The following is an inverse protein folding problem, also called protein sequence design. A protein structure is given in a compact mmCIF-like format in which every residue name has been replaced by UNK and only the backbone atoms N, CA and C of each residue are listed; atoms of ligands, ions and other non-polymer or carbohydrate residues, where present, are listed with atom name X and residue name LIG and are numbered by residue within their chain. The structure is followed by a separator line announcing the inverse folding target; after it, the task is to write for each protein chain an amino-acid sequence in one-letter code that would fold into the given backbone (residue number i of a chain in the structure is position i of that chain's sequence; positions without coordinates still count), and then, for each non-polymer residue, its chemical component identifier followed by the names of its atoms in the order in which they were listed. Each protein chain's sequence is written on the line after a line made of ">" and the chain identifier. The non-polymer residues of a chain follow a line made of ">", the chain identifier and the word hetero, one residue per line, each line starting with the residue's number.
data_IF_648813243424
#
_entry.id   IF_648813243424
#
_cell.length_a   1.000
_cell.length_b   1.000
_cell.length_c   1.000
_cell.angle_alpha   90.00
_cell.angle_beta   90.00
_cell.angle_gamma   90.00
#
_symmetry.space_group_name_H-M   'P 1'
#
loop_
_entity.id
_entity.type
_entity.pdbx_description
1 polymer ?
#
# COMPACT_ATOMS: atom_id res chain seq x y z
N UNK A 1 -22.88 -13.82 -8.00
CA UNK A 1 -21.69 -14.24 -9.11
C UNK A 1 -20.57 -13.30 -9.55
N UNK A 2 -19.98 -12.95 -8.34
CA UNK A 2 -19.04 -11.39 -8.99
C UNK A 2 -17.98 -11.88 -9.71
N UNK A 3 -17.55 -13.49 -9.94
CA UNK A 3 -16.91 -13.58 -10.76
C UNK A 3 -17.33 -13.74 -11.90
N UNK A 4 -18.36 -13.72 -12.76
CA UNK A 4 -18.67 -13.65 -14.05
C UNK A 4 -18.42 -12.69 -14.95
N UNK A 5 -18.70 -11.82 -13.52
CA UNK A 5 -19.03 -10.13 -14.21
C UNK A 5 -17.73 -9.81 -14.74
N UNK A 6 -16.10 -9.90 -14.37
CA UNK A 6 -15.44 -9.67 -14.31
C UNK A 6 -14.83 -10.09 -15.82
N UNK A 7 -15.29 -11.49 -16.24
CA UNK A 7 -15.07 -11.68 -18.17
C UNK A 7 -15.56 -11.23 -18.20
N UNK A 8 -16.78 -10.74 -18.71
CA UNK A 8 -17.59 -9.57 -19.70
C UNK A 8 -16.77 -8.41 -19.61
N UNK A 9 -15.37 -8.09 -19.07
CA UNK A 9 -15.10 -6.32 -19.32
C UNK A 9 -15.81 -5.24 -18.59
N UNK A 10 -16.35 -5.71 -17.50
CA UNK A 10 -17.05 -4.87 -16.39
C UNK A 10 -15.63 -4.43 -15.97
N UNK A 11 -15.56 -3.44 -15.69
CA UNK A 11 -14.59 -2.32 -15.36
C UNK A 11 -14.44 -2.22 -13.60
N UNK A 12 -15.18 -1.93 -13.20
CA UNK A 12 -16.12 -2.17 -11.74
C UNK A 12 -17.05 -2.83 -10.90
N UNK A 13 -17.66 -3.08 -9.84
CA UNK A 13 -18.18 -3.49 -9.29
C UNK A 13 -18.72 -3.14 -7.83
N UNK A 14 -20.04 -2.12 -8.10
CA UNK A 14 -20.64 -1.19 -7.07
C UNK A 14 -21.85 -2.08 -6.28
N UNK A 15 -21.38 -2.15 -5.09
CA UNK A 15 -22.62 -2.99 -4.20
C UNK A 15 -23.68 -2.13 -3.40
N UNK A 16 -25.06 -2.22 -3.48
CA UNK A 16 -25.82 -1.46 -2.98
C UNK A 16 -25.80 -1.89 -1.08
N UNK A 17 -25.59 -0.73 -0.49
CA UNK A 17 -26.39 0.74 -0.86
C UNK A 17 -25.25 1.47 -1.07
N UNK A 18 -25.29 2.55 -2.33
CA UNK A 18 -23.94 3.56 -2.98
C UNK A 18 -24.05 5.25 -2.80
N UNK A 19 -23.32 5.58 -2.31
CA UNK A 19 -23.66 6.66 -2.05
C UNK A 19 -23.44 7.74 -3.62
N UNK A 20 -24.58 8.42 -3.99
CA UNK A 20 -24.24 9.20 -5.13
C UNK A 20 -23.06 9.92 -5.16
N UNK A 21 -22.06 10.59 -4.17
CA UNK A 21 -20.87 10.99 -4.73
C UNK A 21 -19.95 9.95 -4.61
N UNK A 22 -20.04 8.82 -3.98
CA UNK A 22 -18.95 7.78 -4.20
C UNK A 22 -19.07 7.17 -5.63
N UNK A 23 -20.53 7.07 -6.41
CA UNK A 23 -20.57 6.95 -7.73
C UNK A 23 -20.18 8.13 -8.68
N UNK A 24 -20.42 9.15 -8.75
CA UNK A 24 -20.37 10.12 -9.04
C UNK A 24 -18.49 10.83 -9.31
N UNK A 25 -17.84 10.40 -7.99
CA UNK A 25 -16.11 10.36 -8.39
C UNK A 25 -15.43 9.20 -9.04
N UNK A 26 -16.25 7.95 -8.62
CA UNK A 26 -15.38 6.73 -9.34
C UNK A 26 -15.67 7.00 -10.72
N UNK A 27 -17.34 7.54 -11.31
CA UNK A 27 -16.92 7.69 -12.40
C UNK A 27 -15.86 8.26 -13.20
N UNK A 28 -15.99 9.54 -12.84
CA UNK A 28 -15.03 10.40 -13.13
C UNK A 28 -13.28 10.13 -13.14
N UNK A 29 -13.00 8.95 -12.22
CA UNK A 29 -11.82 8.07 -12.28
C UNK A 29 -11.75 7.97 -13.50
N UNK A 30 -12.58 6.60 -13.62
CA UNK A 30 -12.95 6.07 -14.45
C UNK A 30 -12.10 6.76 -16.44
N UNK A 31 -13.15 7.83 -16.32
CA UNK A 31 -13.18 9.01 -17.14
C UNK A 31 -11.85 9.19 -18.07
N UNK A 32 -11.19 9.81 -16.27
CA UNK A 32 -9.75 10.96 -16.54
C UNK A 32 -9.13 9.51 -16.82
N UNK A 33 -8.88 8.30 -16.34
CA UNK A 33 -8.46 7.02 -16.76
C UNK A 33 -8.27 6.88 -18.12
N UNK A 34 -9.64 6.55 -18.50
CA UNK A 34 -9.19 6.55 -20.17
C UNK A 34 -9.04 7.64 -21.35
N UNK A 35 -9.27 8.97 -20.49
CA UNK A 35 -8.47 10.23 -21.32
C UNK A 35 -6.99 10.04 -21.46
N UNK A 36 -6.29 9.54 -20.40
CA UNK A 36 -4.78 9.39 -20.19
C UNK A 36 -4.52 8.41 -20.48
N UNK A 37 -5.05 7.20 -20.85
CA UNK A 37 -4.65 6.05 -21.61
C UNK A 37 -5.17 6.30 -23.90
N UNK A 38 -5.83 7.26 -23.64
CA UNK A 38 -6.14 7.33 -25.22
C UNK A 38 -5.10 8.65 -25.62
N UNK A 39 -4.82 9.90 -24.56
CA UNK A 39 -3.41 10.31 -24.70
C UNK A 39 -2.12 9.83 -25.31
N UNK A 40 -1.73 8.94 -24.31
CA UNK A 40 -0.69 8.09 -23.95
C UNK A 40 -0.72 6.61 -26.18
N UNK A 41 -1.77 6.42 -26.01
CA UNK A 41 -1.86 5.94 -27.67
C UNK A 41 -1.45 6.93 -28.77
N UNK A 42 -2.43 8.22 -28.44
CA UNK A 42 -2.58 9.30 -29.65
C UNK A 42 -1.08 9.87 -29.76
N UNK A 43 -0.33 10.20 -28.66
CA UNK A 43 1.13 10.61 -28.36
C UNK A 43 2.42 9.48 -28.68
N UNK A 44 1.96 7.72 -28.79
CA UNK A 44 2.95 6.69 -29.44
C UNK A 44 2.73 6.74 -30.73
N UNK A 45 1.79 6.82 -31.39
CA UNK A 45 0.96 6.80 -32.85
C UNK A 45 1.62 8.45 -33.22
N UNK A 46 1.43 9.47 -33.67
CA UNK A 46 2.51 10.76 -33.46
C UNK A 46 3.99 10.21 -33.33
N UNK A 47 4.67 9.56 -32.38
CA UNK A 47 5.89 9.45 -32.66
C UNK A 47 6.34 7.99 -33.29
N UNK A 48 5.28 8.14 -34.35
CA UNK A 48 5.90 6.69 -35.59
C UNK A 48 6.21 5.48 -34.94
N UNK A 49 5.96 5.26 -33.67
CA UNK A 49 6.16 3.88 -33.14
C UNK A 49 4.87 2.50 -33.63
N UNK A 50 5.56 1.90 -34.49
CA UNK A 50 4.17 0.81 -35.04
C UNK A 50 3.74 0.57 -33.40
N UNK A 51 2.48 -0.03 -33.60
CA UNK A 51 2.04 -1.24 -32.80
C UNK A 51 2.59 -2.53 -32.16
N UNK A 52 2.81 -2.88 -31.76
CA UNK A 52 3.76 -4.20 -31.09
C UNK A 52 3.01 -5.15 -31.96
N UNK A 53 3.28 -5.82 -32.16
CA UNK A 53 2.79 -7.14 -33.51
C UNK A 53 2.10 -8.18 -32.35
N UNK A 54 0.61 -8.40 -32.61
CA UNK A 54 -0.05 -9.23 -31.54
C UNK A 54 0.83 -10.71 -31.51
N UNK A 55 1.70 -11.11 -31.46
CA UNK A 55 2.79 -11.89 -31.09
C UNK A 55 3.51 -12.10 -30.05
N UNK A 56 3.70 -10.41 -29.40
CA UNK A 56 4.67 -10.47 -28.04
C UNK A 56 3.70 -11.65 -26.84
N UNK A 57 4.35 -12.32 -26.16
CA UNK A 57 3.90 -12.84 -25.17
C UNK A 57 3.29 -11.26 -23.61
N UNK A 58 2.22 -11.85 -23.67
CA UNK A 58 1.67 -11.10 -22.54
C UNK A 58 2.33 -11.25 -21.11
N UNK A 59 4.16 -11.09 -21.22
CA UNK A 59 4.55 -10.41 -19.61
C UNK A 59 3.77 -9.24 -19.38
N UNK A 60 3.97 -9.50 -17.77
CA UNK A 60 3.04 -8.73 -17.23
C UNK A 60 4.07 -6.93 -17.13
N UNK A 61 3.45 -6.49 -17.63
CA UNK A 61 4.13 -5.43 -17.49
C UNK A 61 4.27 -4.51 -15.99
N UNK A 62 5.82 -4.83 -16.23
CA UNK A 62 5.91 -4.19 -14.87
C UNK A 62 4.80 -2.26 -14.29
N UNK A 63 4.58 -2.92 -13.10
CA UNK A 63 3.25 -1.85 -12.62
C UNK A 63 3.85 -0.50 -12.66
N UNK A 64 3.62 0.34 -13.79
CA UNK A 64 3.95 1.81 -13.64
C UNK A 64 3.15 2.19 -12.50
N UNK A 65 3.91 2.73 -11.55
CA UNK A 65 3.49 3.59 -10.56
C UNK A 65 3.21 5.44 -11.25
N UNK A 66 1.54 5.14 -11.09
CA UNK A 66 1.09 6.49 -12.00
C UNK A 66 1.39 7.62 -10.75
N UNK A 67 1.27 8.60 -10.76
CA UNK A 67 1.57 10.26 -9.98
C UNK A 67 0.22 9.80 -8.92
N UNK A 68 -1.10 9.38 -9.23
CA UNK A 68 -2.34 9.33 -8.54
C UNK A 68 -1.85 7.99 -7.35
N UNK A 69 -0.77 6.89 -7.85
CA UNK A 69 -0.36 5.77 -6.79
C UNK A 69 0.76 6.84 -6.04
N UNK A 70 1.65 7.36 -6.15
CA UNK A 70 2.60 8.08 -5.30
C UNK A 70 1.00 9.13 -4.53
N UNK A 71 -0.02 10.05 -5.10
CA UNK A 71 -0.07 10.66 -3.80
C UNK A 71 -1.31 9.90 -2.98
N UNK A 72 -1.11 8.83 -3.23
CA UNK A 72 -1.87 7.49 -2.26
C UNK A 72 -0.94 7.70 -1.44
N UNK A 73 0.32 6.88 -1.85
CA UNK A 73 1.34 6.25 -0.91
C UNK A 73 1.35 7.14 -0.10
N UNK A 74 1.81 8.79 -0.29
CA UNK A 74 2.11 9.60 0.31
C UNK A 74 0.79 9.66 1.65
N UNK A 75 -0.30 9.77 1.43
CA UNK A 75 -1.17 9.65 2.07
C UNK A 75 -1.33 8.60 3.43
N UNK A 76 -1.14 7.58 2.82
CA UNK A 76 -0.76 6.41 3.51
C UNK A 76 0.20 6.36 4.44
N UNK A 77 1.34 6.82 3.84
CA UNK A 77 2.75 7.16 4.62
C UNK A 77 2.87 8.10 5.84
N UNK A 78 2.16 9.18 5.68
CA UNK A 78 1.80 10.50 6.25
C UNK A 78 0.80 9.60 7.86
N UNK A 79 -0.18 9.21 6.83
CA UNK A 79 -0.92 8.49 8.35
C UNK A 79 -0.21 7.69 9.17
N UNK A 80 0.25 6.81 8.37
CA UNK A 80 1.02 6.09 9.32
C UNK A 80 2.32 6.89 10.15
N UNK A 81 2.88 7.55 9.80
CA UNK A 81 3.86 8.42 10.70
C UNK A 81 2.65 8.84 11.79
N UNK A 82 1.50 9.38 12.00
CA UNK A 82 1.05 10.41 12.53
C UNK A 82 0.09 9.20 13.36
N UNK A 83 -0.01 7.88 13.60
CA UNK A 83 -0.70 6.68 14.05
C UNK A 83 0.47 5.94 14.49
N UNK A 84 1.97 5.88 14.44
CA UNK A 84 2.97 5.13 14.55
C UNK A 84 3.04 4.33 15.89
N UNK A 85 2.63 4.75 17.16
CA UNK A 85 2.40 4.33 18.24
C UNK A 85 1.20 4.03 18.15
N UNK A 86 0.01 3.61 17.82
CA UNK A 86 -1.45 3.44 17.87
C UNK A 86 -1.51 2.12 17.79
N UNK A 87 -1.38 1.32 18.86
CA UNK A 87 -1.55 -0.10 19.01
C UNK A 87 -3.04 -0.73 18.32
N UNK A 88 -3.82 0.20 18.07
CA UNK A 88 -5.16 -0.11 17.73
C UNK A 88 -5.86 0.40 16.55
N UNK A 89 -4.40 0.50 15.84
CA UNK A 89 -4.57 1.04 14.24
C UNK A 89 -5.38 0.17 13.57
N UNK A 90 -6.32 0.42 12.77
CA UNK A 90 -6.77 -0.73 12.06
C UNK A 90 -6.62 -0.26 10.47
N UNK A 91 -7.10 -1.63 9.39
CA UNK A 91 -7.15 -1.48 8.14
C UNK A 91 -8.56 -0.16 7.73
N UNK A 92 -9.15 -0.43 8.44
CA UNK A 92 -10.44 0.36 8.57
C UNK A 92 -10.33 1.97 8.55
N UNK A 93 -9.37 2.33 9.40
CA UNK A 93 -8.93 3.64 9.78
C UNK A 93 -8.12 4.06 8.57
N UNK A 94 -7.42 3.54 8.14
CA UNK A 94 -6.75 3.90 6.63
C UNK A 94 -7.42 4.28 5.42
N UNK A 95 -8.85 3.43 5.57
CA UNK A 95 -9.67 3.42 4.43
C UNK A 95 -10.69 4.92 4.98
N UNK A 96 -10.94 5.34 5.78
CA UNK A 96 -11.91 6.29 6.39
C UNK A 96 -11.18 7.48 6.06
N UNK A 97 -9.63 7.56 6.70
CA UNK A 97 -8.60 8.63 5.87
C UNK A 97 -8.90 9.11 5.17
N UNK A 98 -8.76 8.19 4.02
CA UNK A 98 -8.73 8.21 2.47
C UNK A 98 -9.74 8.05 1.61
N UNK A 99 -10.76 8.20 2.46
CA UNK A 99 -12.19 8.00 1.95
C UNK A 99 -12.71 6.77 1.04
N UNK A 100 -11.80 6.26 1.48
CA UNK A 100 -12.30 4.74 0.46
C UNK A 100 -12.97 3.41 1.24
N UNK A 101 -13.80 2.56 0.50
CA UNK A 101 -13.73 1.14 1.28
C UNK A 101 -12.42 0.49 1.71
N UNK A 102 -12.67 -0.35 2.42
CA UNK A 102 -12.12 -1.21 3.15
C UNK A 102 -11.37 -1.82 2.00
N UNK A 103 -12.08 -2.56 1.16
CA UNK A 103 -11.91 -3.73 -0.24
C UNK A 103 -11.10 -2.57 -1.22
N UNK A 104 -11.30 -1.48 -1.74
CA UNK A 104 -10.38 -0.51 -2.36
C UNK A 104 -9.24 -0.21 -2.23
N UNK A 105 -8.97 0.39 -0.51
CA UNK A 105 -7.72 0.50 0.08
C UNK A 105 -7.15 -0.65 0.15
N UNK A 106 -7.64 -1.92 0.72
CA UNK A 106 -7.12 -3.53 0.30
C UNK A 106 -6.02 -3.56 -0.72
N UNK A 107 -6.82 -3.87 -1.87
CA UNK A 107 -6.63 -3.87 -3.44
C UNK A 107 -5.99 -3.43 -3.82
N UNK A 108 -5.58 -1.45 -3.66
CA UNK A 108 -4.77 -0.73 -4.42
C UNK A 108 -3.54 -0.68 -3.30
N UNK A 109 -3.39 -1.00 -2.27
CA UNK A 109 -2.22 -1.14 -1.41
C UNK A 109 -1.91 -2.16 -1.91
N UNK A 110 -2.07 -3.31 -2.00
CA UNK A 110 -1.53 -4.33 -2.60
C UNK A 110 -1.12 -4.59 -3.69
N UNK A 111 -1.95 -3.49 -4.47
CA UNK A 111 -1.52 -4.06 -5.92
C UNK A 111 0.01 -2.73 -6.30
N UNK A 112 0.05 -2.04 -5.16
CA UNK A 112 1.09 -0.89 -5.16
C UNK A 112 2.72 -1.64 -4.94
N UNK A 113 2.52 -2.08 -3.22
CA UNK A 113 3.22 -2.54 -2.41
C UNK A 113 3.30 -4.43 -2.83
N UNK A 114 2.78 -4.90 -2.89
CA UNK A 114 2.55 -6.40 -3.35
C UNK A 114 2.61 -6.95 -1.64
N UNK A 115 2.15 -6.44 -1.00
CA UNK A 115 1.52 -6.73 1.00
C UNK A 115 0.61 -6.32 1.44
N UNK A 116 -0.08 -7.46 1.99
CA UNK A 116 -1.04 -6.61 2.51
C UNK A 116 -1.19 -5.80 3.62
N UNK A 117 -2.09 -5.36 3.73
CA UNK A 117 -2.19 -3.52 4.39
C UNK A 117 -1.44 -4.19 6.15
N UNK A 118 -1.92 -5.09 6.56
CA UNK A 118 -1.15 -5.78 7.56
C UNK A 118 0.16 -5.99 7.73
N UNK A 119 0.55 -6.26 6.81
CA UNK A 119 2.08 -7.37 6.13
C UNK A 119 2.86 -5.70 6.12
N UNK A 120 1.64 -4.68 5.67
CA UNK A 120 2.72 -3.15 5.11
C UNK A 120 2.46 -2.95 6.87
N UNK A 121 1.81 -2.50 7.13
CA UNK A 121 1.89 -1.49 8.52
C UNK A 121 3.13 -2.40 9.24
N UNK A 122 3.13 -3.76 9.92
CA UNK A 122 3.87 -4.29 10.82
C UNK A 122 5.56 -3.97 9.76
N UNK A 123 5.65 -3.94 8.35
CA UNK A 123 7.18 -3.58 7.98
C UNK A 123 7.22 -2.55 8.24
N UNK A 124 6.72 -0.97 8.27
CA UNK A 124 6.44 0.39 8.85
C UNK A 124 7.35 0.22 9.97
N UNK A 125 6.21 -0.28 10.98
CA UNK A 125 6.91 -0.50 12.25
C UNK A 125 8.10 -0.94 12.65
N UNK A 126 8.45 -1.93 11.98
CA UNK A 126 9.92 -2.49 12.62
C UNK A 126 10.84 -1.97 11.84
N UNK A 127 10.59 -1.08 10.66
CA UNK A 127 11.44 0.34 9.38
C UNK A 127 11.58 1.25 10.72
N UNK A 128 11.13 1.30 11.73
CA UNK A 128 10.98 2.28 12.59
C UNK A 128 11.60 2.00 13.28
N UNK A 129 11.21 0.71 14.10
CA UNK A 129 11.91 0.24 15.68
C UNK A 129 13.43 0.17 14.88
N UNK A 130 14.19 -0.19 13.33
CA UNK A 130 15.28 -0.09 13.51
C UNK A 130 16.13 1.31 13.85
N UNK A 131 15.24 2.37 13.58
CA UNK A 131 15.54 3.57 13.52
C UNK A 131 15.98 4.26 14.81
N UNK A 132 14.87 3.64 15.67
CA UNK A 132 14.98 3.90 16.80
C UNK A 132 15.79 3.10 17.87
N UNK A 133 16.25 1.76 17.77
CA UNK A 133 17.38 0.93 18.28
C UNK A 133 18.79 2.17 17.85
N UNK A 134 18.46 2.61 16.53
CA UNK A 134 19.88 2.96 16.10
C UNK A 134 20.67 4.20 16.64
N UNK A 135 19.44 4.61 17.04
CA UNK A 135 19.51 6.41 18.11
C UNK A 135 19.91 5.92 19.24
N UNK A 136 20.47 4.48 20.04
CA UNK A 136 20.83 4.12 20.82
C UNK A 136 20.17 4.51 22.54
N UNK A 137 18.90 5.58 22.05
CA UNK A 137 18.07 6.12 23.37
C UNK A 137 17.22 5.58 24.17
N UNK A 138 17.16 4.49 23.21
CA UNK A 138 15.89 3.76 24.05
C UNK A 138 15.96 2.40 24.54
N UNK A 139 14.98 1.70 25.08
CA UNK A 139 15.38 0.18 25.26
C UNK A 139 14.13 -0.52 24.75
N UNK A 140 14.54 -1.76 24.35
CA UNK A 140 13.31 -2.45 23.49
C UNK A 140 12.08 -2.11 23.46
N UNK A 141 11.36 -2.72 25.05
CA UNK A 141 10.37 -2.29 25.16
C UNK A 141 9.83 -0.96 25.11
N UNK A 142 10.45 -0.11 25.13
CA UNK A 142 9.92 1.05 24.92
C UNK A 142 10.10 1.45 23.49
N UNK A 143 11.07 0.73 22.37
CA UNK A 143 10.91 0.47 20.71
C UNK A 143 9.66 -0.19 20.77
N UNK A 144 9.31 -1.31 21.39
CA UNK A 144 7.98 -1.62 20.85
C UNK A 144 6.60 -0.89 21.11
N UNK A 145 6.63 -0.16 22.23
CA UNK A 145 5.49 0.60 22.44
C UNK A 145 5.41 2.19 21.81
N UNK A 146 6.39 2.79 21.32
CA UNK A 146 6.92 3.49 20.52
C UNK A 146 6.21 3.25 19.10
N UNK A 147 6.33 2.14 18.74
CA UNK A 147 6.04 1.23 17.30
C UNK A 147 4.52 0.77 17.26
N UNK A 148 3.88 0.87 18.01
CA UNK A 148 2.47 0.54 18.00
C UNK A 148 2.64 -1.07 18.16
N UNK A 149 3.66 -1.91 18.76
CA UNK A 149 3.03 -3.15 19.71
C UNK A 149 2.79 -2.73 20.47
N UNK A 150 1.66 -3.04 21.38
CA UNK A 150 1.43 -3.22 22.48
C UNK A 150 2.26 -4.87 23.83
N UNK A 151 2.53 -5.56 22.93
CA UNK A 151 3.42 -6.98 23.36
C UNK A 151 4.97 -6.92 23.02
N UNK A 152 5.46 -6.61 24.27
CA UNK A 152 7.37 -6.72 23.40
C UNK A 152 7.45 -7.72 22.98
N UNK A 153 6.60 -9.14 23.39
CA UNK A 153 7.84 -10.76 22.81
C UNK A 153 7.05 -10.74 21.34
N UNK A 154 5.50 -9.97 20.55
CA UNK A 154 5.20 -10.50 19.71
C UNK A 154 5.70 -9.33 18.90
N UNK A 155 6.14 -8.56 19.40
CA UNK A 155 7.29 -7.24 19.02
C UNK A 155 8.63 -8.40 18.35
N UNK A 156 9.54 -8.94 19.36
CA UNK A 156 10.94 -9.21 19.28
C UNK A 156 10.46 -10.75 18.01
N UNK A 157 9.47 -11.51 17.93
CA UNK A 157 9.12 -12.47 17.14
C UNK A 157 8.98 -11.61 15.80
N UNK A 158 7.94 -10.41 15.62
CA UNK A 158 8.22 -9.98 14.72
C UNK A 158 9.25 -9.66 13.71
N UNK A 159 10.27 -9.00 14.33
CA UNK A 159 11.34 -8.35 14.34
C UNK A 159 12.15 -9.39 13.89
N UNK A 160 12.46 -10.03 14.58
CA UNK A 160 13.60 -11.37 14.00
C UNK A 160 12.74 -12.08 12.80
N UNK A 161 11.52 -12.06 12.71
CA UNK A 161 11.26 -12.58 11.16
C UNK A 161 11.56 -11.76 10.05
N UNK A 162 11.59 -10.47 10.42
CA UNK A 162 11.76 -9.77 9.21
C UNK A 162 13.29 -9.43 9.25
N UNK A 163 13.84 -8.86 10.39
CA UNK A 163 15.70 -9.02 10.42
C UNK A 163 16.50 -9.88 10.72
N UNK A 164 15.51 -11.50 10.69
CA UNK A 164 16.85 -12.58 11.14
C UNK A 164 17.34 -12.53 12.36
N UNK A 165 17.43 -11.22 13.07
CA UNK A 165 17.62 -11.36 14.33
C UNK A 165 17.14 -10.74 15.18
N UNK A 166 16.75 -11.41 16.76
CA UNK A 166 16.03 -10.75 17.76
C UNK A 166 16.28 -8.77 17.87
N UNK A 167 15.60 -7.99 18.24
CA UNK A 167 16.12 -6.52 18.60
C UNK A 167 17.40 -6.40 19.50
N UNK A 168 17.57 -7.30 20.39
CA UNK A 168 18.02 -7.64 21.41
C UNK A 168 19.95 -7.72 20.98
N UNK A 169 19.43 -8.64 19.97
CA UNK A 169 20.70 -8.95 19.18
C UNK A 169 21.32 -7.78 18.02
N UNK A 170 20.38 -7.52 17.78
CA UNK A 170 20.48 -6.40 17.26
C UNK A 170 21.05 -5.17 17.28
N UNK A 171 20.69 -4.87 18.53
CA UNK A 171 21.32 -3.66 19.19
C UNK A 171 22.56 -3.71 19.75
N UNK A 172 22.82 -5.10 20.28
CA UNK A 172 23.87 -5.25 20.74
C UNK A 172 24.76 -5.58 19.20
N UNK A 173 24.97 -5.82 18.29
CA UNK A 173 25.79 -5.34 17.24
C UNK A 173 26.28 -3.95 17.21
N UNK A 174 26.02 -3.12 17.19
CA UNK A 174 25.78 -1.65 16.88
C UNK A 174 26.66 -1.42 17.78
N UNK A 175 27.13 -1.75 19.00
CA UNK A 175 27.88 -1.48 20.13
C UNK A 175 29.18 -1.69 19.69
N UNK A 176 29.52 -2.47 18.93
CA UNK A 176 30.47 -3.00 18.42
C UNK A 176 31.36 -2.19 17.13
#
# INVERSE_FOLDING_TARGET
>A
DRIAGLEQGIDDYITKPFSATYLKTRITSLLQQRQMLQEIYLANLAKGKQLPDRQQELTPSQPQITPFDEEFMQQVMEYMEEQMDNSELTIDDFANKLLLSRTVFYRKLKSIVGLTPVDFIRDIRIKRAVQLIDSGRFNISQVAYMTGFNDPKYFSKCFKKQMGVTPTEYKDKQKQ
#
